data_IF_660083839865
#
_entry.id   IF_660083839865
#
_cell.length_a   1.000
_cell.length_b   1.000
_cell.length_c   1.000
_cell.angle_alpha   90.00
_cell.angle_beta   90.00
_cell.angle_gamma   90.00
#
_symmetry.space_group_name_H-M   'P 1'
#
loop_
_entity.id
_entity.type
_entity.pdbx_description
1 polymer ?
#
# COMPACT_ATOMS: atom_id res chain seq x y z
N UNK A 1 -15.58 -2.96 -2.05
CA UNK A 1 -14.47 -1.47 -1.55
C UNK A 1 -13.49 -1.34 -2.68
N UNK A 2 -12.94 -0.80 -3.63
CA UNK A 2 -11.69 -0.85 -3.88
C UNK A 2 -10.35 -0.07 -3.38
N UNK A 3 -9.15 -0.53 -3.82
CA UNK A 3 -8.32 -0.05 -2.88
C UNK A 3 -7.27 -0.46 -3.86
N UNK A 4 -5.30 -0.12 -3.76
CA UNK A 4 -4.74 -0.01 -3.93
C UNK A 4 -4.14 -1.49 -4.39
N UNK A 5 -3.58 -1.63 -5.78
CA UNK A 5 -3.77 -2.70 -6.48
C UNK A 5 -2.96 -4.06 -5.39
N UNK A 6 -1.89 -4.01 -4.68
CA UNK A 6 -1.77 -4.76 -3.80
C UNK A 6 -1.69 -4.54 -2.76
N UNK A 7 -2.26 -5.01 -0.88
CA UNK A 7 -1.58 -4.32 0.09
C UNK A 7 -1.35 -5.49 1.12
N UNK A 8 -0.19 -5.75 1.64
CA UNK A 8 0.09 -6.47 2.26
C UNK A 8 1.51 -6.77 3.25
N UNK A 9 1.52 -7.38 3.85
CA UNK A 9 3.15 -7.29 4.85
C UNK A 9 3.97 -8.46 4.64
N UNK A 10 5.45 -8.30 5.01
CA UNK A 10 6.19 -8.81 4.97
C UNK A 10 6.49 -9.87 5.96
N UNK A 11 6.38 -11.39 5.54
CA UNK A 11 6.53 -12.50 6.64
C UNK A 11 7.74 -12.51 6.98
N UNK A 12 7.70 -13.29 8.58
CA UNK A 12 8.69 -13.39 9.68
C UNK A 12 9.73 -14.43 8.64
N UNK A 13 9.74 -14.61 7.22
CA UNK A 13 10.52 -15.59 6.96
C UNK A 13 12.29 -15.09 6.25
N UNK A 14 12.91 -15.99 6.20
CA UNK A 14 14.02 -15.45 5.55
C UNK A 14 13.86 -14.73 4.07
N UNK A 15 14.39 -13.76 3.95
CA UNK A 15 14.79 -12.82 2.65
C UNK A 15 13.59 -11.87 2.72
N UNK A 16 12.20 -11.94 3.15
CA UNK A 16 11.66 -10.74 3.81
C UNK A 16 11.88 -9.69 5.01
N UNK A 17 12.20 -10.03 5.97
CA UNK A 17 12.62 -9.03 7.05
C UNK A 17 14.16 -8.08 6.40
N UNK A 18 14.74 -7.32 7.37
CA UNK A 18 15.42 -6.46 7.36
C UNK A 18 16.19 -5.83 8.35
N UNK A 19 17.24 -5.88 9.14
CA UNK A 19 16.61 -4.63 10.00
C UNK A 19 17.23 -3.35 9.75
N UNK A 20 18.00 -3.06 8.69
CA UNK A 20 18.12 -2.01 7.35
C UNK A 20 17.50 -1.55 6.58
N UNK A 21 17.21 -0.31 6.53
CA UNK A 21 16.49 0.23 5.45
C UNK A 21 16.60 -0.44 3.90
N UNK A 22 17.81 -0.61 3.38
CA UNK A 22 17.87 -1.37 2.37
C UNK A 22 17.10 -2.65 2.19
N UNK A 23 17.76 -3.34 3.72
CA UNK A 23 17.32 -4.52 3.83
C UNK A 23 15.78 -4.61 3.93
N UNK A 24 15.10 -3.79 4.50
CA UNK A 24 13.58 -3.57 4.70
C UNK A 24 13.08 -3.40 3.34
N UNK A 25 13.69 -2.95 2.64
CA UNK A 25 13.01 -2.25 1.22
C UNK A 25 12.98 -3.83 0.40
N UNK A 26 14.48 -4.30 0.55
CA UNK A 26 14.59 -5.66 -0.10
C UNK A 26 13.32 -6.48 0.34
N UNK A 27 13.48 -6.39 1.27
CA UNK A 27 12.12 -7.72 1.78
C UNK A 27 11.01 -7.45 1.53
N UNK A 28 10.48 -6.21 1.43
CA UNK A 28 9.33 -5.11 1.15
C UNK A 28 8.60 -5.82 -0.15
N UNK A 29 9.83 -5.71 -1.43
CA UNK A 29 9.47 -5.83 -3.07
C UNK A 29 9.32 -7.33 -2.85
N UNK A 30 10.12 -8.24 -2.35
CA UNK A 30 9.88 -9.79 -2.33
C UNK A 30 8.41 -10.19 -1.59
N UNK A 31 8.15 -9.88 -0.62
CA UNK A 31 6.69 -9.48 -0.21
C UNK A 31 5.69 -9.41 -1.31
N UNK A 32 5.79 -8.20 -1.73
CA UNK A 32 4.86 -7.75 -2.67
C UNK A 32 4.69 -8.27 -4.18
N UNK A 33 5.96 -8.70 -4.53
CA UNK A 33 6.13 -10.39 -5.70
C UNK A 33 5.38 -11.11 -5.15
N UNK A 34 5.56 -11.98 -4.19
CA UNK A 34 4.98 -12.86 -3.66
C UNK A 34 3.32 -12.70 -3.63
N UNK A 35 2.80 -11.52 -3.00
CA UNK A 35 1.45 -11.10 -2.78
C UNK A 35 0.67 -10.83 -4.35
N UNK A 36 1.30 -10.09 -5.10
CA UNK A 36 0.76 -9.86 -6.67
C UNK A 36 0.52 -11.51 -7.37
N UNK A 37 1.28 -12.17 -7.19
CA UNK A 37 1.05 -13.98 -7.17
C UNK A 37 0.15 -14.11 -6.71
N UNK A 38 -0.20 -14.70 -5.25
CA UNK A 38 -1.41 -15.13 -4.96
C UNK A 38 -2.62 -14.04 -5.07
N UNK A 39 -2.80 -12.97 -4.87
CA UNK A 39 -4.13 -12.12 -4.92
C UNK A 39 -4.66 -12.30 -7.08
N UNK A 40 -3.47 -11.59 -7.97
CA UNK A 40 -3.85 -11.52 -8.87
C UNK A 40 -3.10 -12.37 -10.10
N UNK A 41 -2.30 -13.28 -9.34
CA UNK A 41 -2.24 -14.72 -10.49
C UNK A 41 -0.39 -13.79 -11.11
N UNK A 42 -0.16 -12.94 -10.69
CA UNK A 42 1.10 -12.01 -11.43
C UNK A 42 1.84 -12.81 -11.56
N UNK A 43 2.98 -13.70 -12.45
CA UNK A 43 3.99 -13.92 -12.18
C UNK A 43 5.19 -13.33 -11.85
N UNK A 44 5.88 -13.56 -11.27
CA UNK A 44 7.18 -13.04 -11.04
C UNK A 44 7.88 -12.15 -12.11
N UNK A 45 8.19 -13.31 -13.17
CA UNK A 45 8.65 -12.87 -14.06
C UNK A 45 8.13 -12.14 -15.27
N UNK A 46 6.78 -11.91 -14.80
CA UNK A 46 5.76 -10.23 -15.20
C UNK A 46 6.75 -8.77 -14.49
N UNK A 47 6.85 -9.57 -13.37
CA UNK A 47 6.98 -8.04 -12.47
C UNK A 47 8.76 -9.00 -11.96
N UNK A 48 9.97 -8.21 -12.22
CA UNK A 48 10.97 -8.44 -11.70
C UNK A 48 11.50 -7.51 -10.57
N UNK A 49 11.98 -8.23 -9.83
CA UNK A 49 12.55 -7.36 -8.49
C UNK A 49 12.79 -6.31 -8.61
N UNK A 50 14.02 -5.90 -9.68
CA UNK A 50 14.89 -4.15 -9.60
C UNK A 50 13.67 -3.53 -10.87
N UNK A 51 12.72 -3.80 -11.15
CA UNK A 51 11.42 -3.13 -11.17
C UNK A 51 10.65 -2.33 -10.49
N UNK A 52 10.27 -2.46 -9.39
CA UNK A 52 9.94 -2.63 -8.17
C UNK A 52 10.86 -0.74 -8.16
N UNK A 53 10.02 0.15 -7.86
CA UNK A 53 10.43 1.38 -7.36
C UNK A 53 10.25 1.68 -5.72
N UNK A 54 11.00 1.99 -5.05
CA UNK A 54 10.79 2.31 -3.72
C UNK A 54 10.62 3.78 -3.47
N UNK A 55 9.69 4.37 -2.82
CA UNK A 55 9.38 5.84 -3.05
C UNK A 55 9.94 6.08 -1.66
N UNK A 56 8.72 6.07 -0.47
CA UNK A 56 9.12 6.55 0.59
C UNK A 56 8.40 5.52 1.59
N UNK A 57 8.01 5.60 3.14
CA UNK A 57 7.47 4.77 3.81
C UNK A 57 6.58 6.02 4.11
N UNK A 58 4.88 5.35 4.99
CA UNK A 58 4.07 6.25 5.34
C UNK A 58 3.79 5.86 6.92
N UNK A 59 3.85 6.59 8.04
CA UNK A 59 2.54 6.42 8.87
C UNK A 59 1.92 6.93 8.92
N UNK A 60 0.42 6.20 8.83
CA UNK A 60 -0.60 6.63 9.05
C UNK A 60 -1.60 6.43 9.90
N UNK A 61 -2.90 6.76 10.48
CA UNK A 61 -3.57 6.19 11.58
C UNK A 61 -5.40 6.37 11.06
N UNK A 62 -5.67 5.22 10.65
CA UNK A 62 -6.78 4.59 10.43
C UNK A 62 -8.13 4.47 11.56
N UNK A 63 -9.28 4.70 11.33
CA UNK A 63 -10.27 4.47 12.44
C UNK A 63 -10.99 3.21 11.74
N UNK A 64 -10.83 2.08 12.45
CA UNK A 64 -11.38 1.04 12.05
C UNK A 64 -12.83 0.65 13.02
N UNK A 65 -13.88 -0.11 12.36
CA UNK A 65 -15.09 -0.52 12.92
C UNK A 65 -15.10 -1.47 13.76
N UNK A 66 -14.03 -0.97 15.33
CA UNK A 66 -14.98 -1.82 16.24
C UNK A 66 -14.86 -2.83 17.10
N UNK A 67 -14.38 -4.32 15.59
CA UNK A 67 -13.76 -4.97 16.03
C UNK A 67 -12.43 -5.84 15.76
N UNK A 68 -11.99 -5.35 14.30
CA UNK A 68 -11.11 -5.62 13.57
C UNK A 68 -9.96 -4.36 13.29
N UNK A 69 -8.57 -4.51 13.27
CA UNK A 69 -7.80 -3.63 13.18
C UNK A 69 -6.43 -3.97 12.67
N UNK A 70 -6.06 -3.33 11.58
CA UNK A 70 -4.39 -3.95 11.68
C UNK A 70 -3.49 -3.41 12.48
N UNK A 71 -2.40 -4.58 12.75
CA UNK A 71 -1.76 -4.38 13.94
C UNK A 71 -0.43 -4.61 13.17
N UNK A 72 0.52 -4.15 12.83
CA UNK A 72 1.70 -4.41 12.40
C UNK A 72 2.90 -3.94 13.45
N UNK A 73 3.37 -4.90 13.91
CA UNK A 73 3.78 -4.67 15.28
C UNK A 73 5.04 -3.35 15.22
N UNK A 74 4.90 -2.51 16.00
CA UNK A 74 5.49 -1.67 16.78
C UNK A 74 7.33 -2.00 16.92
N UNK A 75 8.01 -0.81 16.78
CA UNK A 75 8.51 -0.66 17.91
C UNK A 75 7.86 0.73 18.51
N UNK A 76 7.32 0.68 20.02
CA UNK A 76 6.78 1.69 20.52
C UNK A 76 6.04 3.29 20.36
N UNK A 77 5.19 3.46 20.18
CA UNK A 77 4.16 4.26 20.58
C UNK A 77 2.50 4.07 20.94
N UNK A 78 2.18 3.96 22.27
CA UNK A 78 0.82 3.09 22.73
C UNK A 78 0.17 4.95 22.62
N UNK A 79 -0.64 5.15 21.56
CA UNK A 79 -1.64 5.89 22.04
C UNK A 79 -2.95 5.63 21.65
N UNK A 80 -3.74 4.91 23.20
CA UNK A 80 -4.73 4.42 23.06
C UNK A 80 -5.65 5.70 23.41
N UNK A 81 -6.64 6.49 22.74
CA UNK A 81 -7.79 7.78 23.15
C UNK A 81 -9.07 7.03 23.41
N UNK A 82 -9.06 7.93 24.41
CA UNK A 82 -10.73 6.94 24.89
C UNK A 82 -11.57 8.07 24.62
N UNK A 83 -12.75 8.13 23.82
CA UNK A 83 -13.51 9.37 23.11
C UNK A 83 -14.84 8.10 23.71
N UNK A 84 -15.77 8.79 24.57
CA UNK A 84 -16.89 7.76 25.32
C UNK A 84 -18.18 7.47 24.14
N UNK A 85 -18.17 6.08 24.72
CA UNK A 85 -19.09 4.76 24.12
C UNK A 85 -18.39 4.40 22.29
N UNK A 86 -17.35 4.51 21.87
CA UNK A 86 -17.16 3.17 20.76
C UNK A 86 -15.57 3.23 21.06
N UNK A 87 -15.28 1.99 21.12
CA UNK A 87 -14.19 1.61 20.83
C UNK A 87 -13.56 1.57 19.34
N UNK A 88 -12.93 2.96 18.83
CA UNK A 88 -12.62 2.85 18.00
C UNK A 88 -10.97 2.56 17.71
N UNK A 89 -10.58 1.28 17.38
CA UNK A 89 -9.10 0.74 17.31
C UNK A 89 -8.40 1.35 16.18
N UNK A 90 -7.49 2.14 16.69
CA UNK A 90 -6.69 3.06 15.35
C UNK A 90 -5.30 2.20 15.38
N UNK A 91 -5.29 1.55 14.32
CA UNK A 91 -4.12 0.92 13.22
C UNK A 91 -3.30 1.95 13.12
N UNK A 92 -1.57 1.47 13.35
CA UNK A 92 -0.77 2.48 13.51
C UNK A 92 0.31 2.11 12.49
N UNK A 93 0.41 1.95 11.46
CA UNK A 93 1.25 1.11 10.63
C UNK A 93 1.87 1.80 9.66
N UNK A 94 3.52 1.48 9.35
CA UNK A 94 4.70 1.99 8.32
C UNK A 94 4.14 1.22 7.27
N UNK A 95 3.73 1.55 5.90
CA UNK A 95 3.42 1.52 4.97
C UNK A 95 4.47 1.42 3.86
N UNK A 96 5.38 0.29 2.97
CA UNK A 96 6.13 0.94 2.34
C UNK A 96 5.56 0.85 0.54
N UNK A 97 5.83 2.65 0.17
CA UNK A 97 5.19 2.35 -1.30
C UNK A 97 6.08 2.16 -2.07
N UNK A 98 5.29 1.54 -2.70
CA UNK A 98 6.29 0.35 -4.25
C UNK A 98 5.66 0.87 -5.35
N UNK A 99 6.14 1.07 -6.46
CA UNK A 99 5.96 1.60 -7.97
C UNK A 99 6.46 0.54 -8.76
N UNK A 100 5.22 0.08 -9.55
CA UNK A 100 5.97 -1.17 -10.53
C UNK A 100 5.53 -0.68 -12.03
N UNK A 101 5.71 -0.35 -13.28
CA UNK A 101 5.06 -0.42 -14.44
C UNK A 101 5.57 -1.41 -15.07
N UNK A 102 4.57 -2.31 -15.63
CA UNK A 102 4.56 -3.55 -16.54
C UNK A 102 3.51 -3.65 -16.72
N UNK A 103 3.53 -4.44 -17.89
CA UNK A 103 1.80 -5.11 -18.90
C UNK A 103 2.18 -6.41 -18.21
N UNK A 104 0.90 -6.81 -18.07
CA UNK A 104 0.69 -8.00 -17.11
C UNK A 104 -0.59 -8.75 -17.43
N UNK A 105 -0.32 -10.33 -17.25
CA UNK A 105 -1.57 -11.08 -17.26
C UNK A 105 -2.08 -10.71 -15.95
N UNK A 106 -3.69 -11.15 -15.86
CA UNK A 106 -4.02 -11.28 -14.69
C UNK A 106 -5.09 -12.52 -14.34
N UNK A 107 -5.06 -13.04 -13.19
CA UNK A 107 -5.66 -14.42 -12.87
C UNK A 107 -5.82 -14.24 -11.27
N UNK A 108 -6.76 -13.43 -10.67
CA UNK A 108 -7.40 -12.98 -9.69
C UNK A 108 -7.78 -13.95 -8.69
N UNK A 109 -7.70 -14.40 -7.46
CA UNK A 109 -7.76 -15.23 -7.11
C UNK A 109 -8.90 -14.45 -6.06
N UNK A 110 -9.91 -14.97 -6.72
CA UNK A 110 -11.87 -14.44 -5.74
C UNK A 110 -11.90 -14.45 -4.55
N UNK A 111 -10.96 -15.29 -3.56
CA UNK A 111 -10.88 -15.04 -1.96
C UNK A 111 -10.66 -13.72 -1.56
N UNK A 112 -9.65 -13.20 -2.43
CA UNK A 112 -8.88 -12.29 -2.20
C UNK A 112 -9.29 -10.89 -2.67
N UNK A 113 -9.54 -11.55 -4.28
CA UNK A 113 -10.10 -10.08 -5.41
C UNK A 113 -11.38 -9.95 -5.67
N UNK A 114 -12.12 -9.28 -5.74
CA UNK A 114 -13.44 -9.25 -6.58
C UNK A 114 -13.57 -9.14 -7.36
N UNK A 115 -12.46 -7.91 -8.12
CA UNK A 115 -12.82 -7.10 -9.34
C UNK A 115 -11.98 -6.70 -8.97
N UNK A 116 -11.52 -6.02 -10.86
CA UNK A 116 -10.06 -5.44 -10.81
C UNK A 116 -10.09 -4.39 -11.73
N UNK A 117 -9.90 -2.94 -11.52
CA UNK A 117 -9.60 -1.96 -12.69
C UNK A 117 -8.16 -1.52 -12.84
N UNK A 118 -8.23 -1.05 -14.64
CA UNK A 118 -7.03 -0.19 -14.62
C UNK A 118 -7.80 1.39 -15.08
N UNK A 119 -7.29 1.94 -14.88
CA UNK A 119 -7.57 3.70 -14.42
C UNK A 119 -6.62 4.61 -14.96
N UNK A 120 -7.39 5.45 -15.70
CA UNK A 120 -6.23 6.61 -15.71
C UNK A 120 -6.03 7.80 -14.33
N UNK A 121 -5.70 8.47 -13.93
CA UNK A 121 -5.58 9.52 -13.26
C UNK A 121 -7.01 9.75 -12.99
N UNK A 122 -7.68 10.83 -14.11
CA UNK A 122 -8.52 11.46 -13.75
C UNK A 122 -10.00 10.01 -13.65
N UNK A 123 -9.32 8.74 -14.30
CA UNK A 123 -10.82 7.98 -13.77
C UNK A 123 -10.73 8.03 -12.60
N UNK A 124 -9.67 7.75 -11.72
CA UNK A 124 -9.73 7.62 -10.65
C UNK A 124 -10.23 9.12 -9.74
N UNK A 125 -10.28 9.73 -9.63
CA UNK A 125 -10.54 11.05 -9.20
C UNK A 125 -12.50 11.07 -9.37
N UNK A 126 -12.59 10.55 -11.16
CA UNK A 126 -14.07 10.78 -10.87
C UNK A 126 -14.65 9.26 -10.21
N UNK A 127 -13.71 8.08 -10.09
CA UNK A 127 -14.87 7.09 -8.99
C UNK A 127 -14.89 7.71 -7.71
N UNK A 128 -13.74 8.52 -7.20
CA UNK A 128 -13.85 9.22 -5.82
C UNK A 128 -14.98 9.88 -5.35
N UNK A 129 -15.62 10.63 -6.77
CA UNK A 129 -17.05 11.16 -6.63
C UNK A 129 -18.00 10.22 -6.92
N UNK A 130 -17.81 9.36 -6.61
CA UNK A 130 -19.21 8.20 -7.77
C UNK A 130 -19.38 7.81 -5.46
N UNK A 131 -20.92 8.06 -5.05
CA UNK A 131 -20.80 7.76 -3.54
C UNK A 131 -21.02 6.14 -3.38
N UNK A 132 -21.72 5.66 -4.97
CA UNK A 132 -22.14 3.95 -4.58
C UNK A 132 -20.63 3.45 -4.52
N UNK A 133 -19.83 3.97 -4.83
CA UNK A 133 -17.99 3.43 -4.92
C UNK A 133 -17.36 3.13 -3.63
N UNK A 134 -17.07 2.25 -2.31
CA UNK A 134 -16.41 2.18 -1.13
C UNK A 134 -14.97 2.34 -1.30
N UNK A 135 -14.34 2.61 -1.13
CA UNK A 135 -12.73 2.99 -0.99
C UNK A 135 -11.66 2.39 0.70
N UNK A 136 -10.77 1.62 0.92
CA UNK A 136 -10.06 1.83 1.90
C UNK A 136 -9.94 3.20 2.36
N UNK A 137 -10.32 3.31 4.08
CA UNK A 137 -9.43 5.33 4.24
C UNK A 137 -7.94 5.24 3.61
N UNK A 138 -7.12 4.13 3.93
CA UNK A 138 -5.33 4.45 3.92
C UNK A 138 -5.58 4.93 2.04
N UNK A 139 -6.04 4.15 1.04
CA UNK A 139 -6.08 4.59 -0.06
C UNK A 139 -6.60 5.77 -0.63
N UNK A 140 -7.60 6.16 0.00
CA UNK A 140 -8.16 7.98 -0.17
C UNK A 140 -6.97 8.75 0.43
N UNK A 141 -6.64 8.39 1.67
CA UNK A 141 -5.24 9.28 2.11
C UNK A 141 -4.75 9.54 1.40
N UNK A 142 -3.50 8.29 1.09
CA UNK A 142 -2.70 8.47 -0.14
C UNK A 142 -3.19 9.70 -1.41
N UNK A 143 -4.26 9.13 -2.19
CA UNK A 143 -4.79 9.71 -2.93
C UNK A 143 -5.13 10.98 -3.20
N UNK A 144 -5.44 10.98 -1.93
CA UNK A 144 -5.81 12.71 -2.17
C UNK A 144 -4.41 13.65 -0.96
N UNK A 145 -3.29 13.19 -1.06
CA UNK A 145 -2.08 14.13 -0.74
C UNK A 145 -1.10 13.74 -1.44
N UNK A 146 -0.84 12.51 -2.09
CA UNK A 146 0.77 11.75 -2.77
C UNK A 146 0.56 11.47 -4.14
N UNK A 147 -0.13 10.27 -4.60
CA UNK A 147 -0.52 9.74 -5.55
C UNK A 147 -0.88 10.52 -6.67
N UNK A 148 -1.63 11.66 -6.66
CA UNK A 148 -1.99 12.43 -8.24
C UNK A 148 -0.60 13.22 -8.31
N UNK A 149 0.04 13.68 -7.29
CA UNK A 149 1.08 14.21 -7.55
C UNK A 149 2.81 13.11 -7.92
N UNK A 150 2.63 12.53 -7.85
CA UNK A 150 3.31 11.41 -8.45
C UNK A 150 3.09 10.88 -9.76
N UNK A 151 1.82 10.91 -10.01
CA UNK A 151 1.08 10.23 -10.95
C UNK A 151 1.62 11.57 -11.89
N UNK A 152 1.74 12.59 -12.02
CA UNK A 152 2.66 13.94 -12.92
C UNK A 152 3.53 13.57 -13.12
N UNK A 153 4.67 12.89 -12.55
CA UNK A 153 6.17 12.23 -12.83
C UNK A 153 6.47 10.99 -13.15
N UNK A 154 5.28 10.07 -13.12
CA UNK A 154 5.53 8.78 -13.55
C UNK A 154 6.49 8.61 -14.74
N UNK A 155 6.62 9.09 -15.59
CA UNK A 155 7.59 8.88 -16.94
C UNK A 155 8.71 9.64 -16.70
N UNK A 156 8.09 11.00 -15.90
CA UNK A 156 9.94 11.57 -15.88
C UNK A 156 9.53 12.43 -14.35
N UNK A 157 10.40 12.35 -13.74
CA UNK A 157 10.55 12.97 -12.45
C UNK A 157 10.46 12.04 -11.41
N UNK A 158 9.89 11.06 -11.22
CA UNK A 158 9.95 10.44 -9.96
C UNK A 158 10.99 9.86 -9.19
N UNK A 159 12.21 10.23 -10.05
CA UNK A 159 13.34 10.08 -8.98
C UNK A 159 13.54 10.66 -7.64
N UNK A 160 12.93 12.34 -7.68
CA UNK A 160 12.92 13.42 -6.81
C UNK A 160 12.10 12.54 -5.75
N UNK A 161 11.16 11.60 -5.89
CA UNK A 161 10.96 11.11 -4.51
C UNK A 161 10.97 9.55 -4.28
N UNK A 162 12.01 9.34 -4.60
CA UNK A 162 12.68 8.46 -4.20
C UNK A 162 13.83 7.85 -3.29
N UNK A 163 13.53 6.82 -2.74
CA UNK A 163 14.43 6.45 -1.83
C UNK A 163 14.98 6.81 -0.06
N UNK A 164 13.21 7.87 -0.48
CA UNK A 164 12.87 8.62 1.16
C UNK A 164 13.74 7.70 2.49
N UNK A 165 14.77 8.83 2.88
CA UNK A 165 15.02 8.57 4.41
C UNK A 165 13.96 8.52 5.73
N UNK A 166 13.27 10.28 5.79
CA UNK A 166 11.99 9.75 6.68
C UNK A 166 11.01 9.07 6.56
N UNK A 167 10.23 8.93 7.77
CA UNK A 167 8.90 8.16 7.65
C UNK A 167 8.16 9.28 7.17
N UNK A 168 7.03 9.76 6.41
CA UNK A 168 5.69 10.27 6.47
C UNK A 168 4.98 10.19 7.39
N UNK A 169 4.40 11.27 8.31
CA UNK A 169 3.02 10.72 9.04
C UNK A 169 2.00 11.74 8.84
N UNK A 170 1.13 10.77 8.87
CA UNK A 170 -0.38 11.34 7.75
C UNK A 170 -1.43 10.87 8.84
#
# INVERSE_FOLDING_TARGET
MWTNTCCSHPLGIPGEGGAELDEAVMGVKRAAQRKLDHELGIKAAQVPIENFKFLTRIHYKAPSDGKWGEHESKSSIHSMAWLKHKLICLISTVDYILFIKADVDLEPNLNEVRDTSYVTADGLKAMFEDPSLKFTPWFKLICNSLLFQWWEHLDSGLEKYMNEQEIRRM
#
